data_IF_847702007405
#
_entry.id   IF_847702007405
#
_cell.length_a   1.000
_cell.length_b   1.000
_cell.length_c   1.000
_cell.angle_alpha   90.00
_cell.angle_beta   90.00
_cell.angle_gamma   90.00
#
_symmetry.space_group_name_H-M   'P 1'
#
loop_
_entity.id
_entity.type
_entity.pdbx_description
1 polymer ?
#
# COMPACT_ATOMS: atom_id res chain seq x y z
N UNK A 1 3.04 -6.10 5.86
CA UNK A 1 4.27 -6.18 5.41
C UNK A 1 5.38 -5.16 5.10
N UNK A 2 6.63 -5.28 5.95
CA UNK A 2 7.29 -3.64 6.08
C UNK A 2 7.61 -3.84 4.48
N UNK A 3 7.82 -2.48 4.00
CA UNK A 3 8.35 -2.14 2.51
C UNK A 3 9.64 -2.31 2.75
N UNK A 4 10.35 -1.23 3.76
CA UNK A 4 11.84 -1.04 4.07
C UNK A 4 12.66 -2.91 4.23
N UNK A 5 11.58 -3.90 4.63
CA UNK A 5 12.41 -4.82 4.92
C UNK A 5 12.51 -5.98 3.58
N UNK A 6 11.51 -5.12 2.77
CA UNK A 6 11.34 -5.80 1.45
C UNK A 6 12.72 -6.00 0.45
N UNK A 7 12.58 -4.04 0.82
CA UNK A 7 13.81 -3.16 0.16
C UNK A 7 15.52 -4.21 0.47
N UNK A 8 15.58 -4.34 1.44
CA UNK A 8 16.33 -5.06 2.36
C UNK A 8 16.96 -6.56 1.69
N UNK A 9 15.57 -7.12 1.31
CA UNK A 9 15.83 -8.85 0.82
C UNK A 9 15.69 -9.05 2.03
N UNK A 10 14.94 -8.67 3.28
CA UNK A 10 15.08 -9.58 4.62
C UNK A 10 14.44 -10.95 4.27
N UNK A 11 15.14 -12.22 4.73
CA UNK A 11 14.21 -13.27 4.20
C UNK A 11 13.27 -13.84 4.78
N UNK A 12 13.11 -13.19 6.11
CA UNK A 12 11.59 -13.92 6.47
C UNK A 12 10.51 -12.99 5.84
N UNK A 13 10.74 -11.88 5.35
CA UNK A 13 9.66 -11.36 5.01
C UNK A 13 9.21 -11.50 3.36
N UNK A 14 10.96 -11.92 2.14
CA UNK A 14 10.88 -12.16 1.37
C UNK A 14 9.88 -13.77 0.99
N UNK A 15 10.00 -14.62 1.89
CA UNK A 15 9.39 -15.76 2.21
C UNK A 15 7.83 -15.41 2.73
N UNK A 16 7.04 -14.52 3.00
CA UNK A 16 6.08 -14.18 3.45
C UNK A 16 4.98 -13.38 1.99
N UNK A 17 6.16 -12.68 1.37
CA UNK A 17 5.29 -12.27 0.16
C UNK A 17 5.50 -13.18 -1.05
N UNK A 18 6.22 -13.86 -1.17
CA UNK A 18 6.04 -15.55 -1.87
C UNK A 18 4.63 -15.78 -1.40
N UNK A 19 4.58 -16.43 -0.40
CA UNK A 19 3.87 -17.23 0.45
C UNK A 19 2.25 -16.60 0.45
N UNK A 20 2.14 -15.04 -0.51
CA UNK A 20 0.98 -14.65 -0.28
C UNK A 20 -0.01 -14.92 -1.30
N UNK A 21 -1.12 -15.24 -1.17
CA UNK A 21 -1.95 -15.44 -2.56
C UNK A 21 -2.29 -13.64 -3.07
N UNK A 22 -2.45 -12.91 -2.58
CA UNK A 22 -2.54 -11.77 -3.19
C UNK A 22 -1.97 -10.49 -2.31
N UNK A 23 -0.67 -9.80 -3.12
CA UNK A 23 0.06 -8.48 -2.35
C UNK A 23 -0.99 -7.10 -2.72
N UNK A 24 -1.29 -6.21 -1.98
CA UNK A 24 -1.82 -5.32 -2.37
C UNK A 24 -1.11 -4.23 -1.66
N UNK A 25 -0.61 -2.72 -2.30
CA UNK A 25 0.34 -1.99 -1.86
C UNK A 25 -0.35 -0.67 -1.87
N UNK A 26 -0.10 0.02 -0.47
CA UNK A 26 -0.73 1.13 -0.67
C UNK A 26 0.81 2.08 -0.32
N UNK A 27 -0.19 3.35 -1.43
CA UNK A 27 1.45 4.08 -1.40
C UNK A 27 0.37 5.61 -1.12
N UNK A 28 1.48 6.26 -0.32
CA UNK A 28 1.05 7.55 -0.15
C UNK A 28 0.98 9.20 -1.12
N UNK A 29 1.29 8.25 -2.28
CA UNK A 29 1.61 9.86 -3.26
C UNK A 29 2.17 8.54 -4.64
N UNK A 30 1.94 9.62 -5.73
CA UNK A 30 2.56 8.87 -7.33
C UNK A 30 3.95 8.52 -7.20
N UNK A 31 4.59 8.92 -6.67
CA UNK A 31 6.06 8.05 -6.51
C UNK A 31 5.58 6.24 -6.57
N UNK A 32 4.97 5.60 -5.66
CA UNK A 32 4.78 4.41 -5.99
C UNK A 32 5.73 4.04 -5.16
N UNK A 33 6.48 4.28 -4.32
CA UNK A 33 7.32 4.21 -3.10
C UNK A 33 7.20 2.16 -3.17
N UNK A 34 5.76 1.88 -2.72
CA UNK A 34 5.98 0.72 -1.83
C UNK A 34 5.50 -0.51 -3.16
N UNK A 35 4.31 0.04 -4.04
CA UNK A 35 4.14 -1.07 -5.00
C UNK A 35 5.86 -1.14 -6.02
N UNK A 36 6.43 -0.28 -6.29
CA UNK A 36 8.24 -0.03 -7.20
C UNK A 36 8.94 -1.31 -6.04
N UNK A 37 8.91 -0.69 -5.12
CA UNK A 37 10.02 -1.97 -4.65
C UNK A 37 9.36 -3.54 -4.22
N UNK A 38 8.08 -3.87 -3.94
CA UNK A 38 7.43 -5.12 -4.03
C UNK A 38 8.26 -5.76 -5.58
N UNK A 39 7.50 -4.79 -6.60
CA UNK A 39 7.99 -5.18 -8.12
C UNK A 39 9.07 -5.16 -8.51
N UNK A 40 10.24 -4.84 -7.72
CA UNK A 40 12.21 -4.52 -7.80
C UNK A 40 12.11 -5.56 -6.77
N UNK A 41 11.87 -6.10 -5.86
CA UNK A 41 11.41 -7.83 -5.61
C UNK A 41 11.57 -8.64 -5.85
N UNK A 42 10.77 -8.97 -7.58
CA UNK A 42 9.97 -10.15 -8.04
C UNK A 42 8.82 -10.34 -7.60
N UNK A 43 8.08 -9.40 -7.22
CA UNK A 43 6.49 -10.02 -6.69
C UNK A 43 5.63 -9.33 -7.38
N UNK A 44 4.73 -9.55 -7.73
CA UNK A 44 3.33 -9.01 -8.55
C UNK A 44 2.27 -8.40 -7.36
N UNK A 45 2.14 -7.24 -8.00
CA UNK A 45 1.58 -6.47 -6.86
C UNK A 45 -0.18 -6.71 -7.42
N UNK A 46 -0.96 -7.11 -6.90
CA UNK A 46 -2.06 -7.42 -7.21
C UNK A 46 -3.41 -6.79 -7.29
N UNK A 47 -2.67 -5.29 -6.26
CA UNK A 47 -3.94 -3.96 -6.74
C UNK A 47 -2.48 -3.01 -5.93
N UNK A 48 -3.13 -2.20 -6.41
CA UNK A 48 -2.05 -0.76 -6.00
C UNK A 48 -3.10 0.53 -5.64
N UNK A 49 -3.10 0.62 -4.89
CA UNK A 49 -4.13 2.19 -3.67
C UNK A 49 -3.33 2.98 -3.74
N UNK A 50 -3.25 4.41 -4.16
CA UNK A 50 -2.58 6.00 -4.18
C UNK A 50 -3.89 6.58 -3.47
N UNK A 51 -3.51 6.75 -2.15
CA UNK A 51 -4.45 7.08 -0.90
C UNK A 51 -4.34 8.98 -1.57
N UNK A 52 -3.84 9.72 -2.00
CA UNK A 52 -3.53 10.41 -2.47
C UNK A 52 -4.54 11.14 -3.71
N UNK A 53 -4.44 10.34 -4.31
CA UNK A 53 -6.01 10.24 -5.28
C UNK A 53 -6.97 10.02 -5.37
N UNK A 54 -7.18 9.37 -3.86
CA UNK A 54 -8.65 9.06 -3.01
C UNK A 54 -9.06 10.65 -2.38
N UNK A 55 -8.13 11.17 -2.06
CA UNK A 55 -8.56 12.36 -1.29
C UNK A 55 -7.63 13.00 -0.41
N UNK A 56 -6.61 12.35 -0.03
CA UNK A 56 -5.95 12.40 1.37
C UNK A 56 -4.93 13.18 0.83
N UNK A 57 -4.95 14.52 1.00
CA UNK A 57 -3.57 15.71 0.96
C UNK A 57 -2.75 15.50 1.78
N UNK A 58 -1.01 15.41 0.89
CA UNK A 58 -0.32 15.37 1.96
C UNK A 58 -0.04 16.83 2.64
N UNK A 59 -0.26 16.40 4.04
CA UNK A 59 -0.12 17.73 4.86
C UNK A 59 1.33 17.86 5.70
N UNK A 60 1.73 18.59 6.45
CA UNK A 60 2.26 18.88 7.91
C UNK A 60 1.69 17.99 9.25
N UNK A 61 0.06 18.00 9.16
CA UNK A 61 -0.40 17.74 10.11
C UNK A 61 0.11 16.06 10.30
N UNK A 62 -0.27 15.46 11.73
CA UNK A 62 0.31 14.26 11.87
C UNK A 62 -0.91 13.37 12.69
N UNK A 63 -2.03 14.21 12.57
CA UNK A 63 -3.38 14.01 13.24
C UNK A 63 -4.15 14.00 12.43
N UNK A 64 -4.60 12.93 11.42
CA UNK A 64 -5.45 12.73 10.82
C UNK A 64 -6.63 12.55 11.29
N UNK A 65 -7.93 13.27 11.27
CA UNK A 65 -9.15 13.06 11.58
C UNK A 65 -9.89 11.79 11.31
N UNK A 66 -10.08 11.07 12.38
CA UNK A 66 -10.87 9.82 12.15
C UNK A 66 -11.86 9.91 11.08
N UNK A 67 -12.99 10.82 10.48
CA UNK A 67 -13.68 10.98 9.73
C UNK A 67 -13.22 10.86 8.03
N UNK A 68 -11.88 11.59 8.29
CA UNK A 68 -10.83 11.13 6.92
C UNK A 68 -10.48 10.18 6.81
N UNK A 69 -10.02 9.10 7.61
CA UNK A 69 -10.02 8.12 7.66
C UNK A 69 -10.50 7.43 7.22
N UNK A 70 -12.09 7.15 8.27
CA UNK A 70 -12.83 6.78 7.99
C UNK A 70 -13.24 6.13 6.41
N UNK A 71 -13.85 7.47 5.82
CA UNK A 71 -13.83 8.21 4.26
C UNK A 71 -13.32 6.45 3.58
N UNK A 72 -11.78 7.20 3.77
CA UNK A 72 -10.53 6.49 2.47
C UNK A 72 -10.56 5.29 2.96
N UNK A 73 -11.08 4.40 4.28
CA UNK A 73 -11.05 3.17 4.44
C UNK A 73 -12.55 2.47 3.65
N UNK A 74 -13.66 3.59 3.59
CA UNK A 74 -14.67 2.72 3.04
C UNK A 74 -14.02 3.09 1.61
N UNK A 75 -13.89 3.54 0.65
CA UNK A 75 -13.53 3.64 -0.40
C UNK A 75 -12.57 3.12 -1.37
N UNK A 76 -11.66 2.60 -0.07
CA UNK A 76 -10.80 1.14 -0.46
C UNK A 76 -10.89 -0.17 -0.65
N UNK A 77 -12.08 0.12 0.84
CA UNK A 77 -13.04 -1.70 0.99
C UNK A 77 -13.57 -1.73 -0.38
N UNK A 78 -14.59 -0.29 -1.12
CA UNK A 78 -15.03 -0.49 -1.99
C UNK A 78 -14.42 -0.83 -3.49
N UNK A 79 -13.00 -0.12 -3.37
CA UNK A 79 -12.18 -0.68 -4.37
C UNK A 79 -11.52 -2.24 -4.69
N UNK A 80 -11.42 -2.81 -3.41
CA UNK A 80 -11.07 -4.21 -3.18
C UNK A 80 -12.14 -5.42 -3.20
N UNK A 81 -13.71 -5.01 -3.05
CA UNK A 81 -14.67 -5.66 -3.04
C UNK A 81 -14.66 -5.72 -4.51
N UNK A 82 -14.78 -4.79 -5.38
CA UNK A 82 -15.18 -4.80 -6.69
C UNK A 82 -14.68 -5.20 -8.03
N UNK A 83 -14.20 -6.79 -7.40
CA UNK A 83 -13.38 -7.87 -7.80
C UNK A 83 -13.77 -9.22 -7.94
#
# INVERSE_FOLDING_TARGET
MCTVGIGARAPGLMKSAESSDRIIAIDGCPVNCASKTLELAGFKVGRQIVISELGIKKTKDRNPKNEEVDEILEKVIGILQSE
#
